data_IF_177033776274
#
_entry.id   IF_177033776274
#
_cell.length_a   1.000
_cell.length_b   1.000
_cell.length_c   1.000
_cell.angle_alpha   90.00
_cell.angle_beta   90.00
_cell.angle_gamma   90.00
#
_symmetry.space_group_name_H-M   'P 1'
#
loop_
_entity.id
_entity.type
_entity.pdbx_description
1 polymer ?
#
# COMPACT_ATOMS: atom_id res chain seq x y z
N UNK A 1 61.54 -37.50 -18.08
CA UNK A 1 60.33 -37.30 -18.77
C UNK A 1 59.51 -37.29 -17.71
N UNK A 2 58.97 -35.62 -17.69
CA UNK A 2 57.95 -35.47 -17.64
C UNK A 2 57.75 -34.06 -17.53
N UNK A 3 57.09 -33.72 -18.74
CA UNK A 3 56.63 -32.30 -19.10
C UNK A 3 55.80 -31.19 -18.10
N UNK A 4 56.54 -30.16 -18.28
CA UNK A 4 55.41 -29.42 -17.57
C UNK A 4 54.13 -29.54 -18.50
N UNK A 5 53.03 -29.55 -17.89
CA UNK A 5 51.87 -28.75 -18.93
C UNK A 5 51.16 -27.77 -17.74
N UNK A 6 51.21 -26.63 -18.41
CA UNK A 6 50.96 -25.73 -17.88
C UNK A 6 49.53 -25.23 -18.81
N UNK A 7 48.35 -26.09 -17.66
CA UNK A 7 47.25 -25.75 -18.28
C UNK A 7 45.81 -24.29 -17.27
N UNK A 8 46.98 -23.40 -17.86
CA UNK A 8 46.43 -21.56 -17.56
C UNK A 8 45.23 -21.59 -18.62
N UNK A 9 43.76 -22.19 -18.50
CA UNK A 9 42.56 -21.76 -19.12
C UNK A 9 41.18 -22.62 -19.11
N UNK A 10 39.99 -22.19 -18.16
CA UNK A 10 39.96 -20.51 -18.49
C UNK A 10 39.49 -19.80 -17.26
N UNK A 11 39.76 -18.88 -17.04
CA UNK A 11 39.12 -18.13 -16.00
C UNK A 11 38.00 -17.13 -17.34
N UNK A 12 36.82 -17.78 -17.04
CA UNK A 12 35.64 -17.25 -18.20
C UNK A 12 35.09 -15.98 -17.52
N UNK A 13 35.79 -15.18 -16.96
CA UNK A 13 35.12 -13.43 -16.62
C UNK A 13 34.44 -12.89 -18.02
N UNK A 14 33.93 -13.99 -18.79
CA UNK A 14 32.68 -12.97 -19.12
C UNK A 14 32.09 -12.22 -18.37
N UNK A 15 32.20 -11.24 -18.44
CA UNK A 15 30.96 -10.51 -17.23
C UNK A 15 29.93 -10.78 -17.54
N UNK A 16 29.20 -11.47 -17.49
CA UNK A 16 27.63 -11.63 -17.29
C UNK A 16 26.80 -10.54 -17.58
N UNK A 17 26.43 -9.80 -18.60
CA UNK A 17 25.58 -9.20 -19.25
C UNK A 17 24.61 -8.87 -17.66
N UNK A 18 24.25 -7.47 -17.17
CA UNK A 18 23.47 -6.84 -16.12
C UNK A 18 21.90 -7.45 -16.65
N UNK A 19 21.82 -7.49 -18.05
CA UNK A 19 20.48 -7.15 -18.62
C UNK A 19 20.13 -8.69 -18.89
N UNK A 20 21.15 -9.67 -19.06
CA UNK A 20 20.67 -11.15 -18.95
C UNK A 20 19.11 -11.79 -18.89
N UNK A 21 18.58 -11.62 -19.64
CA UNK A 21 16.96 -12.66 -19.65
C UNK A 21 16.86 -13.37 -18.54
N UNK A 22 16.09 -14.01 -18.02
CA UNK A 22 15.68 -14.85 -17.06
C UNK A 22 15.55 -16.02 -18.20
N UNK A 23 15.95 -17.16 -17.33
CA UNK A 23 16.22 -18.35 -18.54
C UNK A 23 14.99 -19.20 -18.17
N UNK A 24 14.22 -18.83 -16.83
CA UNK A 24 12.66 -19.25 -16.93
C UNK A 24 12.45 -18.14 -17.45
N UNK A 25 11.49 -19.29 -18.27
CA UNK A 25 10.40 -18.30 -19.56
C UNK A 25 9.22 -17.40 -18.49
N UNK A 26 8.94 -18.64 -17.32
CA UNK A 26 7.46 -18.09 -16.22
C UNK A 26 8.08 -17.19 -15.74
N UNK A 27 8.91 -17.10 -15.21
CA UNK A 27 9.84 -15.81 -14.52
C UNK A 27 9.44 -14.38 -15.16
N UNK A 28 10.26 -14.29 -16.40
CA UNK A 28 10.56 -13.65 -17.14
C UNK A 28 8.91 -12.87 -17.82
N UNK A 29 7.51 -13.82 -17.75
CA UNK A 29 6.32 -13.20 -18.48
C UNK A 29 6.34 -12.55 -17.07
N UNK A 30 6.11 -12.98 -15.93
CA UNK A 30 5.61 -12.64 -14.17
C UNK A 30 6.38 -11.18 -14.28
N UNK A 31 7.53 -10.56 -14.30
CA UNK A 31 8.47 -9.62 -14.43
C UNK A 31 7.90 -8.58 -14.99
N UNK A 32 7.54 -9.25 -16.99
CA UNK A 32 6.57 -8.44 -17.37
C UNK A 32 5.59 -7.89 -16.81
N UNK A 33 5.17 -8.38 -16.15
CA UNK A 33 3.21 -8.25 -16.09
C UNK A 33 3.57 -7.47 -14.90
N UNK A 34 3.82 -7.81 -13.63
CA UNK A 34 4.82 -6.98 -12.73
C UNK A 34 4.87 -5.57 -12.75
N UNK A 35 5.80 -5.19 -13.73
CA UNK A 35 6.19 -4.39 -14.60
C UNK A 35 5.29 -3.40 -15.49
N UNK A 36 4.06 -3.94 -16.07
CA UNK A 36 3.42 -3.45 -16.84
C UNK A 36 1.89 -2.85 -15.73
N UNK A 37 1.82 -3.83 -15.10
CA UNK A 37 0.71 -3.45 -13.77
C UNK A 37 1.31 -2.43 -12.99
N UNK A 38 2.36 -2.32 -12.54
CA UNK A 38 3.35 -1.55 -11.38
C UNK A 38 3.51 0.07 -11.56
N UNK A 39 3.36 0.07 -14.06
CA UNK A 39 3.89 1.71 -14.33
C UNK A 39 2.62 2.56 -13.90
N UNK A 40 1.58 2.12 -14.02
CA UNK A 40 0.64 2.88 -14.32
C UNK A 40 0.19 3.65 -12.58
N UNK A 41 0.65 3.16 -11.48
CA UNK A 41 0.07 2.92 -10.46
C UNK A 41 0.33 4.63 -9.58
N UNK A 42 1.45 4.81 -9.59
CA UNK A 42 2.24 5.91 -9.83
C UNK A 42 1.44 7.31 -10.13
N UNK A 43 0.99 7.21 -11.44
CA UNK A 43 0.26 8.19 -12.09
C UNK A 43 -0.88 8.46 -11.65
N UNK A 44 -1.53 6.99 -11.12
CA UNK A 44 -3.14 7.27 -11.15
C UNK A 44 -3.20 7.54 -9.63
N UNK A 45 -2.17 7.29 -8.55
CA UNK A 45 -2.48 7.36 -7.02
C UNK A 45 -2.21 8.67 -6.81
N UNK A 46 -1.13 9.27 -7.52
CA UNK A 46 -0.40 11.21 -7.82
C UNK A 46 -1.91 12.17 -7.74
N UNK A 47 -2.69 11.85 -8.81
CA UNK A 47 -4.06 12.02 -9.41
C UNK A 47 -4.52 12.44 -8.44
N UNK A 48 -5.16 11.08 -7.46
CA UNK A 48 -6.04 11.18 -6.53
C UNK A 48 -5.63 11.94 -4.88
N UNK A 49 -4.16 11.82 -4.43
CA UNK A 49 -3.47 12.59 -3.70
C UNK A 49 -3.58 13.83 -4.07
N UNK A 50 -3.27 14.36 -4.78
CA UNK A 50 -3.50 15.60 -5.26
C UNK A 50 -4.91 16.56 -5.32
N UNK A 51 -5.98 15.62 -5.59
CA UNK A 51 -7.17 16.09 -5.76
C UNK A 51 -7.77 16.19 -4.33
N UNK A 52 -7.49 14.89 -3.18
CA UNK A 52 -7.86 15.17 -2.16
C UNK A 52 -7.39 15.98 -1.18
N UNK A 53 -5.75 16.48 -1.37
CA UNK A 53 -4.65 17.07 -0.96
C UNK A 53 -5.65 18.85 -1.04
N UNK A 54 -6.47 19.09 -2.71
CA UNK A 54 -6.61 20.51 -2.84
C UNK A 54 -7.98 20.28 -2.06
N UNK A 55 -8.99 19.56 -2.11
CA UNK A 55 -10.17 19.61 -1.61
C UNK A 55 -10.11 20.05 0.10
N UNK A 56 -9.29 19.17 0.49
CA UNK A 56 -8.81 19.83 2.28
C UNK A 56 -8.07 20.74 2.60
N UNK A 57 -7.39 21.72 1.41
CA UNK A 57 -7.45 23.20 1.72
C UNK A 57 -9.11 24.05 1.17
N UNK A 58 -9.78 23.47 0.73
CA UNK A 58 -10.57 23.92 0.26
C UNK A 58 -11.65 23.99 1.81
N UNK A 59 -12.05 22.49 1.69
CA UNK A 59 -12.71 22.17 3.04
C UNK A 59 -11.58 21.10 3.99
N UNK A 60 -11.41 21.92 4.89
CA UNK A 60 -10.52 20.92 6.03
C UNK A 60 -11.26 19.68 6.41
N UNK A 61 -10.99 18.73 6.43
CA UNK A 61 -11.36 17.14 7.13
C UNK A 61 -10.71 16.17 7.35
N UNK A 62 -10.83 16.16 8.49
CA UNK A 62 -9.61 14.83 8.97
C UNK A 62 -9.47 13.86 8.38
N UNK A 63 -10.48 13.01 7.47
CA UNK A 63 -10.87 11.93 6.49
C UNK A 63 -10.32 11.62 5.25
N UNK A 64 -10.34 13.42 4.65
CA UNK A 64 -9.30 12.97 3.68
C UNK A 64 -7.63 13.70 3.71
N UNK A 65 -7.37 13.99 5.27
CA UNK A 65 -6.37 13.68 5.33
C UNK A 65 -5.82 12.13 5.39
N UNK A 66 -6.71 11.54 6.30
CA UNK A 66 -6.09 10.36 6.94
C UNK A 66 -6.21 8.96 5.14
N UNK A 67 -7.11 9.54 4.63
CA UNK A 67 -7.08 8.97 3.05
C UNK A 67 -6.13 9.30 1.80
N UNK A 68 -5.14 10.28 2.43
CA UNK A 68 -4.25 10.58 1.65
C UNK A 68 -3.24 10.10 1.92
N UNK A 69 -2.99 9.56 3.53
CA UNK A 69 -1.89 8.70 4.05
C UNK A 69 -2.08 6.97 3.99
N UNK A 70 -2.96 6.57 3.59
CA UNK A 70 -3.16 5.49 3.14
C UNK A 70 -3.20 5.40 1.43
N UNK A 71 -2.84 6.22 0.76
CA UNK A 71 -3.04 6.52 -0.55
C UNK A 71 -1.32 7.03 -0.78
N UNK A 72 -0.85 7.16 0.04
CA UNK A 72 0.67 7.93 -0.27
C UNK A 72 1.40 6.42 0.59
N UNK A 73 1.05 5.54 1.54
CA UNK A 73 1.13 3.89 1.47
C UNK A 73 1.34 3.28 0.41
N UNK A 74 -0.15 3.22 0.00
CA UNK A 74 -0.20 2.62 -1.32
C UNK A 74 0.56 2.64 -2.53
N UNK A 75 0.99 4.31 -2.71
CA UNK A 75 1.99 4.85 -3.81
C UNK A 75 3.31 4.41 -3.17
N UNK A 76 3.75 4.23 -2.45
CA UNK A 76 5.12 3.80 -1.79
C UNK A 76 5.47 2.48 -1.89
N UNK A 77 4.54 1.87 -1.73
CA UNK A 77 4.41 0.17 -1.88
C UNK A 77 4.65 -0.20 -3.42
N UNK A 78 3.65 0.54 -4.31
CA UNK A 78 3.64 0.52 -6.23
C UNK A 78 4.75 1.30 -6.41
N UNK A 79 5.66 2.21 -6.14
CA UNK A 79 6.72 1.93 -6.70
C UNK A 79 7.73 1.21 -6.22
N UNK A 80 7.52 0.47 -4.83
CA UNK A 80 8.71 -0.36 -4.85
C UNK A 80 8.48 -1.49 -5.49
N UNK A 81 7.22 -1.95 -6.06
CA UNK A 81 6.95 -3.03 -6.84
C UNK A 81 7.63 -2.93 -8.60
N UNK A 82 7.35 -1.84 -8.69
CA UNK A 82 7.57 -0.69 -10.50
C UNK A 82 9.66 -1.09 -10.33
N UNK A 83 9.93 -0.54 -9.10
CA UNK A 83 11.40 -0.81 -8.91
C UNK A 83 11.35 -1.81 -8.92
N UNK A 84 11.40 -2.72 -8.18
CA UNK A 84 11.65 -4.35 -7.87
C UNK A 84 11.45 -5.08 -9.40
N UNK A 85 10.25 -4.64 -10.15
CA UNK A 85 10.07 -5.81 -11.37
C UNK A 85 11.34 -6.01 -12.18
N UNK A 86 11.98 -5.34 -13.06
CA UNK A 86 13.63 -5.42 -13.37
C UNK A 86 13.97 -6.55 -13.27
N UNK A 87 14.02 -6.78 -11.65
CA UNK A 87 15.01 -7.92 -10.76
C UNK A 87 14.71 -8.92 -11.30
N UNK A 88 13.76 -9.19 -11.46
CA UNK A 88 12.35 -10.52 -12.24
C UNK A 88 12.88 -10.78 -13.28
N UNK A 89 12.69 -9.61 -14.02
CA UNK A 89 13.02 -9.97 -15.86
C UNK A 89 15.15 -9.83 -15.91
N UNK A 90 15.56 -9.60 -14.89
CA UNK A 90 16.54 -9.52 -15.08
C UNK A 90 17.25 -10.11 -13.76
N UNK A 91 18.43 -11.27 -13.86
CA UNK A 91 17.92 -11.77 -12.45
C UNK A 91 19.54 -11.42 -12.09
N UNK A 92 20.83 -11.28 -13.20
CA UNK A 92 21.86 -10.45 -13.15
C UNK A 92 21.90 -8.91 -12.33
N UNK A 93 20.62 -8.62 -12.21
CA UNK A 93 20.25 -7.64 -11.55
C UNK A 93 20.75 -7.66 -10.39
N UNK A 94 19.50 -8.57 -9.84
CA UNK A 94 19.06 -9.18 -8.55
C UNK A 94 20.49 -9.34 -7.67
N UNK A 95 21.34 -9.95 -8.39
CA UNK A 95 22.65 -10.61 -8.04
C UNK A 95 23.59 -9.32 -8.09
N UNK A 96 24.03 -8.60 -8.43
CA UNK A 96 25.19 -7.54 -8.66
C UNK A 96 24.22 -6.56 -7.43
N UNK A 97 22.91 -6.39 -7.35
CA UNK A 97 22.38 -5.77 -5.91
C UNK A 97 22.79 -6.36 -4.28
N UNK A 98 22.91 -7.60 -5.14
CA UNK A 98 23.05 -8.52 -3.98
C UNK A 98 24.37 -8.16 -3.01
N UNK A 99 24.99 -8.37 -4.23
CA UNK A 99 27.04 -8.29 -3.81
C UNK A 99 27.14 -7.41 -3.62
N UNK A 100 26.85 -6.03 -3.83
CA UNK A 100 27.05 -4.77 -3.44
C UNK A 100 26.92 -4.68 -1.86
N UNK A 101 25.74 -5.65 -1.36
CA UNK A 101 25.19 -5.45 -0.19
C UNK A 101 26.58 -5.96 0.75
N UNK A 102 26.96 -7.68 0.02
CA UNK A 102 27.70 -7.93 1.14
C UNK A 102 29.17 -7.21 0.85
N UNK A 103 29.86 -6.50 -0.05
CA UNK A 103 30.54 -5.56 0.14
C UNK A 103 30.52 -4.38 0.48
N UNK A 104 29.52 -3.41 0.70
CA UNK A 104 28.95 -2.33 1.55
C UNK A 104 28.86 -2.32 2.78
N UNK A 105 29.12 -3.90 3.36
CA UNK A 105 29.29 -4.22 5.01
C UNK A 105 30.49 -4.07 5.79
N UNK A 106 31.55 -3.41 4.85
CA UNK A 106 32.57 -2.92 5.03
C UNK A 106 33.19 -1.07 5.21
N UNK A 107 32.46 -0.76 4.33
CA UNK A 107 32.16 0.67 4.11
C UNK A 107 30.76 1.60 4.14
N UNK A 108 30.49 2.14 5.04
CA UNK A 108 29.38 2.88 4.77
C UNK A 108 29.11 4.59 4.05
N UNK A 109 28.55 3.74 2.46
CA UNK A 109 27.72 4.92 1.66
C UNK A 109 26.87 5.24 1.48
N UNK A 110 26.06 6.22 1.91
CA UNK A 110 24.61 6.30 2.15
C UNK A 110 23.85 6.24 0.84
N UNK A 111 24.47 6.35 -0.02
CA UNK A 111 23.34 6.39 -1.44
C UNK A 111 23.86 5.30 -2.49
N UNK A 112 23.38 4.29 -2.06
CA UNK A 112 23.25 3.11 -3.18
C UNK A 112 21.40 2.52 -2.70
N UNK A 113 20.68 2.71 -3.17
CA UNK A 113 19.02 2.04 -3.08
C UNK A 113 18.90 0.81 -3.02
N UNK A 114 19.74 0.27 -2.01
CA UNK A 114 19.66 -1.66 -2.28
C UNK A 114 18.24 -2.19 -2.37
N UNK A 115 17.62 -2.95 -3.32
CA UNK A 115 16.49 -3.81 -3.14
C UNK A 115 16.17 -4.37 -1.62
N UNK A 116 16.82 -4.82 -1.16
CA UNK A 116 16.38 -5.15 0.30
C UNK A 116 15.67 -3.85 0.94
N UNK A 117 16.54 -2.82 0.55
CA UNK A 117 15.41 -1.24 1.45
C UNK A 117 14.40 -1.00 0.45
N UNK A 118 14.11 -1.17 -0.49
CA UNK A 118 13.18 -1.19 -0.97
C UNK A 118 11.85 -2.29 -0.16
N UNK A 119 12.47 -3.40 -0.45
CA UNK A 119 11.18 -4.73 0.00
C UNK A 119 11.32 -4.09 1.93
N UNK A 120 11.94 -3.53 2.58
CA UNK A 120 11.58 -3.17 3.58
C UNK A 120 10.60 -2.10 3.82
N UNK A 121 10.91 -1.21 3.11
CA UNK A 121 10.10 0.13 2.66
C UNK A 121 8.46 -0.33 2.33
N UNK A 122 8.31 -1.18 1.74
CA UNK A 122 7.46 -1.58 0.81
C UNK A 122 6.11 -2.45 2.03
N UNK A 123 7.16 -3.39 3.08
CA UNK A 123 6.58 -4.00 4.04
C UNK A 123 6.03 -2.98 5.16
N UNK A 124 6.99 -2.02 5.13
CA UNK A 124 6.83 -1.36 6.26
C UNK A 124 5.38 -0.02 6.04
N UNK A 125 4.87 0.27 4.97
CA UNK A 125 4.46 1.36 4.36
C UNK A 125 2.56 -0.06 4.07
N UNK A 126 2.93 -1.22 3.78
CA UNK A 126 1.78 -2.29 3.99
C UNK A 126 1.05 -2.47 5.61
N UNK A 127 2.32 -2.51 5.93
CA UNK A 127 2.08 -2.51 7.98
C UNK A 127 1.01 -1.07 8.35
N UNK A 128 1.33 -0.13 7.45
CA UNK A 128 0.92 1.11 8.06
C UNK A 128 -0.59 1.39 7.60
N UNK A 129 -0.70 0.62 6.46
CA UNK A 129 -2.52 0.92 5.72
C UNK A 129 -3.18 0.14 6.35
N UNK A 130 -2.83 -0.91 6.83
CA UNK A 130 -4.18 -1.66 7.84
C UNK A 130 -4.80 -0.80 8.93
N UNK A 131 -4.10 -0.11 10.13
CA UNK A 131 -4.47 0.36 11.32
C UNK A 131 -5.13 1.90 10.63
N UNK A 132 -4.39 2.50 9.47
CA UNK A 132 -4.35 4.22 9.22
C UNK A 132 -6.36 3.89 8.71
N UNK A 133 -6.37 2.69 8.07
CA UNK A 133 -7.62 2.12 7.47
C UNK A 133 -8.86 1.77 8.70
N UNK A 134 -8.36 1.09 9.38
CA UNK A 134 -9.10 0.89 10.88
C UNK A 134 -9.63 1.92 11.55
N UNK A 135 -8.36 3.33 11.70
CA UNK A 135 -8.65 4.75 12.49
C UNK A 135 -10.09 5.03 11.80
N UNK A 136 -9.75 5.41 10.29
CA UNK A 136 -10.69 5.94 9.19
C UNK A 136 -12.14 5.45 9.48
N UNK A 137 -12.24 3.96 9.87
CA UNK A 137 -13.45 3.28 10.33
C UNK A 137 -14.46 3.67 11.63
N UNK A 138 -13.26 3.86 12.50
CA UNK A 138 -13.44 4.08 13.76
C UNK A 138 -13.54 5.53 14.02
N UNK A 139 -13.10 6.41 12.94
CA UNK A 139 -12.99 8.07 13.39
C UNK A 139 -14.20 8.37 12.26
N UNK A 140 -15.22 7.62 11.41
CA UNK A 140 -16.15 7.80 11.10
C UNK A 140 -17.40 7.63 11.63
N UNK A 141 -17.59 6.11 12.93
CA UNK A 141 -18.28 5.92 13.95
C UNK A 141 -18.65 7.31 14.65
N UNK A 142 -17.36 7.88 15.44
CA UNK A 142 -17.59 9.00 16.43
C UNK A 142 -17.80 10.49 15.38
N UNK A 143 -17.90 10.35 14.09
CA UNK A 143 -18.52 12.08 13.27
C UNK A 143 -19.93 11.69 13.64
N UNK A 144 -20.43 10.31 12.94
CA UNK A 144 -21.63 9.84 13.11
C UNK A 144 -22.51 9.38 14.38
N UNK A 145 -22.04 9.52 15.25
CA UNK A 145 -22.20 9.71 16.85
C UNK A 145 -22.37 10.90 17.41
N UNK A 146 -21.62 11.78 15.84
CA UNK A 146 -21.72 13.56 17.39
C UNK A 146 -21.09 13.80 17.79
N UNK A 147 -20.26 12.52 18.24
CA UNK A 147 -19.16 13.01 19.51
C UNK A 147 -17.55 13.35 18.54
N UNK A 148 -17.70 13.58 17.68
CA UNK A 148 -16.68 14.23 16.80
C UNK A 148 -16.83 15.42 15.86
N UNK A 149 -16.43 16.60 15.31
CA UNK A 149 -16.52 16.95 14.44
C UNK A 149 -15.74 16.95 13.12
N UNK A 150 -16.15 16.91 12.46
CA UNK A 150 -15.06 16.30 11.08
C UNK A 150 -14.25 17.35 10.65
N UNK A 151 -14.52 18.95 10.70
CA UNK A 151 -13.66 19.54 10.39
C UNK A 151 -12.45 19.56 11.56
N UNK A 152 -12.17 19.18 13.00
CA UNK A 152 -11.29 19.69 13.85
C UNK A 152 -10.79 17.83 13.96
N UNK A 153 -9.39 17.75 13.83
CA UNK A 153 -8.77 16.74 14.20
C UNK A 153 -8.42 16.46 15.60
N UNK A 154 -9.53 15.83 15.79
CA UNK A 154 -9.67 15.36 17.70
C UNK A 154 -7.97 14.76 18.25
N UNK A 155 -7.68 15.38 19.20
CA UNK A 155 -6.70 15.10 19.83
C UNK A 155 -6.81 13.70 20.19
N UNK A 156 -7.54 13.09 20.63
CA UNK A 156 -7.03 11.38 20.59
C UNK A 156 -7.10 10.66 18.88
N UNK A 157 -7.53 11.00 18.42
CA UNK A 157 -7.08 10.12 16.95
C UNK A 157 -5.99 10.51 16.55
N UNK A 158 -5.29 11.74 16.70
CA UNK A 158 -4.12 12.50 16.58
C UNK A 158 -3.16 11.51 17.16
N UNK A 159 -3.36 11.51 18.35
CA UNK A 159 -2.10 10.95 18.94
C UNK A 159 -1.86 9.29 18.77
N UNK A 160 -3.47 8.32 18.74
CA UNK A 160 -3.63 7.11 18.14
C UNK A 160 -2.57 7.09 16.59
N UNK A 161 -3.02 8.11 15.75
CA UNK A 161 -2.46 8.18 14.73
C UNK A 161 -0.71 8.31 14.99
N UNK A 162 -0.23 8.99 15.45
CA UNK A 162 1.24 9.74 16.41
C UNK A 162 1.65 8.14 16.60
N UNK A 163 0.96 7.76 17.28
CA UNK A 163 1.36 6.32 18.05
C UNK A 163 1.84 4.88 16.77
N UNK A 164 0.55 4.88 15.97
CA UNK A 164 0.50 4.00 14.66
C UNK A 164 1.94 4.47 13.60
N UNK A 165 2.23 5.74 13.71
CA UNK A 165 3.51 6.08 12.93
C UNK A 165 5.14 6.48 13.38
N UNK A 166 4.31 6.37 14.65
CA UNK A 166 5.53 6.14 14.80
C UNK A 166 6.39 4.77 15.31
N UNK A 167 5.50 3.82 15.47
CA UNK A 167 6.18 2.44 15.50
C UNK A 167 6.65 2.23 14.28
N UNK A 168 5.65 2.73 13.00
CA UNK A 168 5.95 2.39 11.34
C UNK A 168 7.74 2.87 11.41
N UNK A 169 7.91 4.38 11.79
CA UNK A 169 9.16 4.56 11.77
C UNK A 169 10.32 3.52 12.59
N UNK A 170 10.10 3.03 13.73
CA UNK A 170 10.58 2.19 14.38
C UNK A 170 10.94 0.93 13.31
N UNK A 171 9.98 0.25 12.41
CA UNK A 171 10.16 -0.83 12.07
C UNK A 171 10.74 -0.44 11.02
N UNK A 172 10.68 0.51 10.13
CA UNK A 172 11.30 1.42 9.19
C UNK A 172 13.21 1.22 9.35
N UNK A 173 13.21 2.09 10.38
CA UNK A 173 14.56 1.96 10.94
C UNK A 173 15.27 0.65 10.68
N UNK A 174 14.67 -0.65 11.67
CA UNK A 174 14.73 -1.71 11.83
C UNK A 174 15.21 -2.22 10.41
N UNK A 175 14.41 -2.29 9.71
CA UNK A 175 14.39 -3.11 8.49
C UNK A 175 15.21 -2.86 7.70
N UNK A 176 15.82 -1.10 7.74
CA UNK A 176 17.07 -0.70 7.04
C UNK A 176 18.39 -1.50 7.53
N UNK A 177 18.38 -1.36 8.63
CA UNK A 177 19.41 -1.64 9.78
C UNK A 177 19.82 -3.03 9.45
N UNK A 178 19.06 -4.24 9.71
CA UNK A 178 18.83 -5.70 9.67
C UNK A 178 18.57 -6.32 8.17
N UNK A 179 18.24 -5.03 7.46
CA UNK A 179 17.65 -6.03 6.30
C UNK A 179 16.74 -7.41 6.18
N UNK A 180 15.32 -6.95 6.69
CA UNK A 180 15.17 -8.55 7.18
C UNK A 180 13.72 -8.85 5.90
N UNK A 181 13.41 -8.24 4.79
CA UNK A 181 13.23 -8.23 3.83
C UNK A 181 13.94 -9.25 2.60
N UNK A 182 14.52 -9.95 1.99
CA UNK A 182 14.79 -10.82 1.01
C UNK A 182 13.60 -10.85 -0.61
N UNK A 183 14.37 -10.65 -1.65
CA UNK A 183 13.39 -10.72 -2.60
C UNK A 183 13.70 -11.94 -3.19
N UNK A 184 12.96 -13.07 -3.18
CA UNK A 184 13.11 -14.57 -3.68
C UNK A 184 12.15 -14.64 -4.69
N UNK A 185 12.44 -14.64 -5.90
CA UNK A 185 11.44 -14.63 -7.21
C UNK A 185 10.62 -15.62 -7.22
N UNK A 186 9.39 -15.55 -7.21
CA UNK A 186 9.09 -13.98 -7.62
C UNK A 186 8.39 -13.19 -7.26
N UNK A 187 8.72 -13.00 -5.52
CA UNK A 187 8.37 -12.50 -4.69
C UNK A 187 9.45 -11.57 -3.82
N UNK A 188 8.49 -11.45 -2.49
CA UNK A 188 9.06 -10.81 -1.53
C UNK A 188 9.01 -11.50 -0.42
N UNK A 189 10.02 -11.99 0.57
CA UNK A 189 9.66 -12.42 2.27
C UNK A 189 10.34 -12.31 3.28
N UNK A 190 10.55 -12.59 4.17
CA UNK A 190 10.99 -12.34 5.33
C UNK A 190 12.26 -13.17 5.42
N UNK A 191 13.06 -12.58 5.52
CA UNK A 191 14.49 -13.28 5.77
C UNK A 191 14.76 -13.79 7.28
N UNK A 192 14.41 -15.37 7.42
CA UNK A 192 14.06 -15.82 8.66
C UNK A 192 16.03 -16.02 9.18
N UNK A 193 16.62 -15.61 8.49
CA UNK A 193 18.33 -16.03 8.77
C UNK A 193 18.74 -14.82 9.55
N UNK A 194 18.33 -13.68 9.70
CA UNK A 194 18.57 -12.11 10.43
C UNK A 194 17.37 -11.93 11.80
N UNK A 195 18.38 -11.74 12.52
CA UNK A 195 17.47 -12.01 14.01
C UNK A 195 16.30 -10.78 14.23
N UNK A 196 15.63 -11.86 14.98
CA UNK A 196 14.36 -10.83 15.45
C UNK A 196 13.17 -10.88 13.91
N UNK A 197 13.03 -11.73 12.88
CA UNK A 197 12.75 -11.53 11.85
C UNK A 197 11.37 -12.52 12.11
N UNK A 198 11.36 -13.22 12.54
CA UNK A 198 10.36 -14.26 12.97
C UNK A 198 9.66 -13.52 14.31
N UNK A 199 10.25 -12.12 15.19
CA UNK A 199 9.71 -11.03 15.83
C UNK A 199 8.00 -10.22 15.28
N UNK A 200 9.00 -9.66 13.99
CA UNK A 200 8.43 -8.94 13.20
C UNK A 200 7.15 -9.32 12.06
N UNK A 201 7.09 -10.58 11.80
CA UNK A 201 6.14 -11.33 11.08
C UNK A 201 5.39 -12.04 12.23
N UNK A 202 5.41 -12.23 13.37
CA UNK A 202 4.27 -12.20 14.56
C UNK A 202 3.62 -10.98 14.99
N UNK A 203 4.56 -9.92 14.65
CA UNK A 203 4.03 -8.85 15.04
C UNK A 203 2.92 -7.99 14.06
N UNK A 204 3.04 -8.45 13.20
CA UNK A 204 2.49 -7.91 11.84
C UNK A 204 1.15 -8.91 11.62
N UNK A 205 1.33 -10.30 11.98
CA UNK A 205 -0.43 -10.70 12.47
C UNK A 205 -0.61 -10.48 13.36
N UNK A 206 -0.40 -10.19 14.58
CA UNK A 206 -0.92 -10.00 15.59
C UNK A 206 -1.52 -8.29 15.22
N UNK A 207 -0.94 -7.59 14.42
CA UNK A 207 -1.53 -6.08 14.70
C UNK A 207 -2.59 -6.44 13.53
N UNK A 208 -2.65 -7.13 12.47
CA UNK A 208 -3.76 -7.05 10.84
C UNK A 208 -5.30 -8.20 11.90
N UNK A 209 -4.93 -8.77 12.80
CA UNK A 209 -6.00 -9.51 13.13
C UNK A 209 -6.96 -8.45 13.95
N UNK A 210 -6.97 -7.78 14.97
CA UNK A 210 -7.07 -7.10 15.46
C UNK A 210 -7.95 -5.82 14.66
N UNK A 211 -6.96 -5.51 13.84
CA UNK A 211 -6.97 -3.66 13.03
C UNK A 211 -8.81 -4.82 11.91
N UNK A 212 -8.76 -5.83 11.52
CA UNK A 212 -9.96 -6.61 10.52
C UNK A 212 -10.72 -6.81 11.67
N UNK A 213 -10.67 -7.27 12.44
CA UNK A 213 -11.88 -7.27 13.95
C UNK A 213 -12.19 -6.10 14.46
N UNK A 214 -11.44 -4.97 14.62
CA UNK A 214 -12.17 -3.59 14.63
C UNK A 214 -12.89 -3.11 13.85
N UNK A 215 -12.35 -3.09 12.43
CA UNK A 215 -12.72 -2.13 11.42
C UNK A 215 -14.38 -3.62 10.60
N UNK A 216 -14.97 -4.47 10.87
CA UNK A 216 -15.33 -5.23 11.08
C UNK A 216 -16.90 -4.91 12.03
N UNK A 217 -16.27 -4.62 12.88
CA UNK A 217 -17.31 -4.36 13.79
C UNK A 217 -17.71 -2.81 13.88
N UNK A 218 -16.53 -1.90 13.00
CA UNK A 218 -16.67 -0.45 12.82
C UNK A 218 -18.13 -0.37 11.81
N UNK A 219 -18.04 -1.09 10.41
CA UNK A 219 -18.84 -1.28 9.96
C UNK A 219 -20.15 -2.01 9.77
N UNK A 220 -20.33 -3.21 10.79
CA UNK A 220 -21.30 -3.30 11.60
C UNK A 220 -22.25 -2.16 12.03
N UNK A 221 -21.36 -1.18 12.97
CA UNK A 221 -21.76 -0.70 13.49
C UNK A 221 -22.50 1.05 12.91
N UNK A 222 -21.81 1.46 11.52
CA UNK A 222 -21.81 2.17 10.75
C UNK A 222 -23.06 1.64 9.99
N UNK A 223 -23.35 0.43 9.73
CA UNK A 223 -24.55 0.55 8.76
C UNK A 223 -25.76 0.44 9.84
N UNK A 224 -25.59 0.26 11.33
CA UNK A 224 -26.35 0.14 12.30
C UNK A 224 -27.09 2.25 12.62
N UNK A 225 -25.75 2.79 12.52
CA UNK A 225 -26.29 4.08 12.34
C UNK A 225 -26.78 4.64 11.55
N UNK A 226 -26.50 4.14 10.43
CA UNK A 226 -26.79 4.61 9.24
C UNK A 226 -28.67 4.24 9.21
N UNK A 227 -29.18 3.19 9.71
CA UNK A 227 -30.31 2.90 9.98
C UNK A 227 -30.94 3.26 10.90
N UNK A 228 -30.72 3.67 12.01
CA UNK A 228 -31.07 4.40 13.07
C UNK A 228 -31.16 6.27 12.38
N UNK A 229 -30.42 6.53 11.84
CA UNK A 229 -30.64 7.67 11.38
C UNK A 229 -31.82 7.88 10.13
N UNK A 230 -32.38 6.59 9.88
CA UNK A 230 -33.63 7.27 8.99
C UNK A 230 -34.93 7.46 9.74
N UNK A 231 -34.86 7.54 10.78
CA UNK A 231 -35.68 8.23 11.75
C UNK A 231 -35.37 9.71 11.80
N UNK A 232 -34.34 10.32 11.76
CA UNK A 232 -34.22 11.41 12.77
C UNK A 232 -34.06 12.81 11.49
N UNK A 233 -33.63 12.78 10.78
CA UNK A 233 -33.23 14.16 9.22
C UNK A 233 -32.79 13.90 8.29
N UNK A 234 -31.82 12.33 7.82
CA UNK A 234 -31.06 12.21 6.83
C UNK A 234 -31.63 12.59 5.00
N UNK A 235 -31.32 13.56 4.90
CA UNK A 235 -31.55 13.82 2.85
C UNK A 235 -31.00 12.17 2.85
N UNK A 236 -31.96 11.87 1.44
CA UNK A 236 -31.91 10.26 0.64
C UNK A 236 -30.58 10.48 -0.43
N UNK A 237 -30.05 11.47 -0.54
CA UNK A 237 -28.81 11.69 -1.35
C UNK A 237 -27.41 11.60 -0.57
N UNK A 238 -27.63 12.19 0.74
CA UNK A 238 -26.25 11.85 2.02
C UNK A 238 -26.27 10.58 2.42
N UNK A 239 -27.47 9.51 2.79
CA UNK A 239 -27.44 8.03 2.88
C UNK A 239 -26.89 7.47 1.63
N UNK A 240 -27.27 7.76 0.71
CA UNK A 240 -27.14 6.87 -0.59
C UNK A 240 -25.40 6.93 -0.71
N UNK A 241 -24.97 8.50 -0.48
CA UNK A 241 -22.86 8.53 -0.12
C UNK A 241 -22.48 7.90 0.95
N UNK A 242 -23.17 7.54 2.12
CA UNK A 242 -22.82 7.06 3.45
C UNK A 242 -22.60 5.19 2.82
N UNK A 243 -23.64 5.04 2.15
CA UNK A 243 -23.88 3.40 1.87
C UNK A 243 -22.93 2.81 0.65
N UNK A 244 -22.68 3.56 0.09
CA UNK A 244 -21.80 3.18 -0.90
C UNK A 244 -20.43 3.59 -0.62
N UNK A 245 -20.06 4.58 0.17
CA UNK A 245 -18.45 4.71 1.44
C UNK A 245 -18.44 3.55 2.20
N UNK A 246 -19.40 3.00 2.88
CA UNK A 246 -19.88 1.40 3.76
C UNK A 246 -18.97 0.64 2.56
N UNK A 247 -19.58 0.00 1.58
CA UNK A 247 -19.27 -0.92 0.39
C UNK A 247 -18.15 -0.77 0.29
N UNK A 248 -17.53 0.45 -0.17
CA UNK A 248 -16.15 0.73 -0.76
C UNK A 248 -15.38 -0.04 0.22
N UNK A 249 -15.43 0.74 1.65
CA UNK A 249 -14.67 0.08 3.12
C UNK A 249 -15.04 -1.48 3.52
N UNK A 250 -15.83 -1.89 3.22
CA UNK A 250 -16.58 -3.83 2.74
C UNK A 250 -15.57 -4.16 1.98
N UNK A 251 -15.63 -4.16 0.94
CA UNK A 251 -14.89 -4.80 -0.43
C UNK A 251 -13.47 -4.89 0.01
N UNK A 252 -12.99 -3.22 0.21
CA UNK A 252 -11.28 -3.46 0.53
C UNK A 252 -10.72 -4.21 2.01
N UNK A 253 -11.89 -3.99 2.97
CA UNK A 253 -11.07 -4.86 3.86
C UNK A 253 -11.66 -6.33 3.70
N UNK A 254 -12.71 -7.25 2.91
CA UNK A 254 -12.54 -8.37 2.72
C UNK A 254 -11.18 -8.53 1.44
N UNK A 255 -11.01 -7.95 0.69
CA UNK A 255 -9.70 -8.26 -0.42
C UNK A 255 -9.05 -7.99 0.99
N UNK A 256 -8.30 -7.58 1.43
CA UNK A 256 -7.13 -7.03 2.28
C UNK A 256 -6.74 -8.55 3.27
N UNK A 257 -7.96 -9.39 3.78
CA UNK A 257 -8.20 -10.09 5.13
C UNK A 257 -8.16 -11.75 3.54
N UNK A 258 -8.82 -11.78 2.42
CA UNK A 258 -8.22 -13.31 2.05
C UNK A 258 -7.11 -12.46 1.73
N UNK A 259 -6.22 -11.72 1.58
CA UNK A 259 -4.67 -11.49 0.75
C UNK A 259 -4.09 -11.83 2.22
N UNK A 260 -4.08 -11.72 3.63
CA UNK A 260 -3.66 -12.10 5.25
C UNK A 260 -3.39 -13.61 4.72
N UNK A 261 -5.18 -13.58 4.81
CA UNK A 261 -5.34 -15.12 4.87
C UNK A 261 -4.16 -16.19 4.14
N UNK A 262 -4.01 -16.01 2.64
CA UNK A 262 -3.63 -16.56 1.90
C UNK A 262 -2.06 -16.40 1.81
N UNK A 263 -1.56 -15.13 2.14
CA UNK A 263 0.05 -15.26 2.94
C UNK A 263 0.44 -15.35 4.11
N UNK A 264 -0.61 -16.22 5.13
CA UNK A 264 -0.04 -16.90 5.84
C UNK A 264 -0.84 -17.94 6.70
N UNK A 265 -0.17 -19.18 5.33
CA UNK A 265 -0.71 -20.28 5.31
C UNK A 265 -0.16 -21.42 7.02
N UNK A 266 0.81 -21.00 7.28
CA UNK A 266 1.15 -21.70 8.53
C UNK A 266 0.17 -21.40 9.79
N UNK A 267 -0.88 -20.22 9.57
CA UNK A 267 -1.81 -19.89 10.65
C UNK A 267 -2.96 -20.71 10.58
N UNK A 268 -3.04 -21.06 9.42
CA UNK A 268 -4.44 -21.63 8.92
C UNK A 268 -4.15 -23.23 8.45
N UNK A 269 -3.52 -24.12 8.95
CA UNK A 269 -3.02 -25.26 8.95
C UNK A 269 -4.90 -26.16 7.91
N UNK A 270 -5.43 -25.73 8.44
CA UNK A 270 -7.11 -26.50 8.52
C UNK A 270 -7.25 -26.29 6.98
N UNK A 271 -6.84 -25.34 6.34
CA UNK A 271 -7.01 -25.04 4.83
C UNK A 271 -6.27 -25.24 4.06
N UNK A 272 -5.87 -26.27 3.80
CA UNK A 272 -4.62 -26.68 2.66
C UNK A 272 -5.19 -26.36 0.79
N UNK A 273 -5.82 -25.46 1.06
CA UNK A 273 -6.38 -25.10 -0.34
C UNK A 273 -5.00 -24.76 -1.46
N UNK A 274 -4.22 -23.78 -0.99
CA UNK A 274 -3.46 -23.27 -1.99
C UNK A 274 -1.78 -23.55 -1.66
N UNK A 275 -1.23 -24.81 -1.92
CA UNK A 275 -0.11 -24.68 -2.07
C UNK A 275 1.19 -23.60 -2.39
N UNK A 276 1.59 -23.09 -1.48
CA UNK A 276 2.83 -21.62 -1.30
C UNK A 276 3.78 -22.09 -2.03
N UNK A 277 4.10 -23.58 -1.94
CA UNK A 277 5.80 -24.01 -2.51
C UNK A 277 5.63 -24.12 -4.14
N UNK A 278 4.15 -23.42 -4.84
CA UNK A 278 4.21 -23.68 -5.91
C UNK A 278 4.59 -22.02 -6.14
N UNK A 279 5.85 -21.69 -7.55
CA UNK A 279 6.07 -20.61 -7.88
C UNK A 279 5.13 -19.61 -8.60
N UNK A 280 4.48 -20.61 -8.96
CA UNK A 280 2.93 -19.86 -9.57
C UNK A 280 2.20 -18.86 -9.03
N UNK A 281 1.73 -19.69 -8.22
CA UNK A 281 1.14 -19.57 -6.42
C UNK A 281 1.81 -18.19 -6.37
N UNK A 282 3.25 -18.42 -5.76
CA UNK A 282 3.64 -17.53 -5.18
C UNK A 282 3.37 -15.61 -6.16
N UNK A 283 3.98 -16.07 -7.45
CA UNK A 283 3.75 -14.96 -8.64
C UNK A 283 2.31 -14.55 -8.82
N UNK A 284 1.18 -15.31 -8.53
CA UNK A 284 -0.28 -14.71 -8.21
C UNK A 284 -0.44 -14.00 -7.54
N UNK A 285 0.13 -14.59 -6.06
CA UNK A 285 -0.14 -13.58 -4.75
C UNK A 285 0.79 -12.87 -4.86
N UNK A 286 1.96 -12.42 -5.40
CA UNK A 286 2.70 -11.16 -5.50
C UNK A 286 1.78 -9.57 -6.71
N UNK A 287 1.15 -10.52 -7.37
CA UNK A 287 0.41 -10.10 -8.61
C UNK A 287 -0.96 -9.26 -7.66
N UNK A 288 -1.64 -9.73 -6.77
CA UNK A 288 -2.73 -9.13 -5.96
C UNK A 288 -2.52 -8.26 -5.12
N UNK A 289 -0.80 -8.33 -4.71
CA UNK A 289 -0.56 -7.52 -3.56
C UNK A 289 -0.43 -6.10 -4.62
N UNK A 290 0.28 -6.15 -5.78
CA UNK A 290 0.18 -5.11 -6.76
C UNK A 290 -1.00 -4.30 -7.11
N UNK A 291 -2.30 -5.39 -7.22
CA UNK A 291 -3.22 -5.59 -7.52
C UNK A 291 -4.03 -4.03 -6.44
N UNK A 292 -3.52 -4.76 -5.16
CA UNK A 292 -4.34 -4.05 -3.65
C UNK A 292 -3.91 -2.64 -4.01
N UNK A 293 -3.03 -2.08 -4.65
CA UNK A 293 -2.09 -0.57 -4.64
C UNK A 293 -3.60 0.10 -5.57
N UNK A 294 -4.20 -0.66 -6.27
CA UNK A 294 -5.20 0.10 -6.95
C UNK A 294 -6.69 -0.07 -6.78
N UNK A 295 -6.66 -1.05 -5.81
CA UNK A 295 -8.16 -1.99 -5.14
C UNK A 295 -9.06 -0.44 -4.53
N UNK A 296 -8.17 0.01 -3.55
CA UNK A 296 -8.81 1.08 -2.32
C UNK A 296 -8.79 2.48 -3.30
N UNK A 297 -7.89 3.14 -4.04
CA UNK A 297 -8.48 4.23 -5.26
C UNK A 297 -9.66 4.01 -5.61
N UNK A 298 -9.21 2.61 -6.66
CA UNK A 298 -10.71 2.34 -7.67
C UNK A 298 -11.41 2.80 -7.40
N UNK A 299 -11.88 1.62 -6.21
CA UNK A 299 -13.23 1.52 -5.67
C UNK A 299 -13.32 3.56 -4.43
N UNK A 300 -12.62 4.12 -4.09
CA UNK A 300 -12.91 5.61 -3.63
C UNK A 300 -13.58 5.91 -4.93
N UNK A 301 -13.20 6.11 -6.62
CA UNK A 301 -13.62 6.66 -7.18
C UNK A 301 -14.83 6.01 -8.29
N UNK A 302 -14.99 4.71 -7.40
CA UNK A 302 -16.85 4.36 -8.21
C UNK A 302 -17.25 4.29 -7.36
N UNK A 303 -17.22 4.89 -5.67
CA UNK A 303 -18.11 4.73 -4.88
C UNK A 303 -18.79 5.94 -4.27
N UNK A 304 -17.53 6.91 -4.87
CA UNK A 304 -17.46 8.51 -4.26
C UNK A 304 -17.49 9.06 -5.52
N UNK A 305 -18.86 9.70 -6.20
CA UNK A 305 -19.05 10.54 -6.95
C UNK A 305 -18.64 11.85 -6.68
N UNK A 306 -18.12 12.51 -5.87
CA UNK A 306 -17.95 14.06 -5.71
C UNK A 306 -16.88 13.95 -5.93
N UNK A 307 -15.17 13.19 -5.24
CA UNK A 307 -14.35 12.76 -5.21
C UNK A 307 -13.61 12.75 -7.09
N UNK A 308 -14.54 11.38 -7.50
CA UNK A 308 -14.31 11.42 -9.34
C UNK A 308 -14.87 12.32 -9.80
N UNK A 309 -15.82 13.41 -9.68
CA UNK A 309 -16.14 14.28 -10.72
C UNK A 309 -14.87 15.97 -10.12
N UNK A 310 -14.01 15.70 -9.29
CA UNK A 310 -13.41 16.52 -8.70
C UNK A 310 -11.66 16.11 -9.85
N UNK A 311 -11.81 14.74 -9.33
CA UNK A 311 -9.85 13.98 -10.38
C UNK A 311 -10.30 14.28 -11.69
N UNK A 312 -11.91 14.22 -12.05
CA UNK A 312 -11.75 14.43 -13.66
C UNK A 312 -11.93 16.03 -13.90
N UNK A 313 -12.20 16.59 -13.41
CA UNK A 313 -11.99 18.41 -13.45
C UNK A 313 -10.25 18.91 -13.31
N UNK A 314 -9.72 17.74 -12.10
CA UNK A 314 -8.66 18.40 -12.09
C UNK A 314 -7.49 17.87 -13.25
N UNK A 315 -8.13 16.94 -13.62
CA UNK A 315 -7.40 16.26 -15.43
C UNK A 315 -7.43 16.77 -16.09
N UNK A 316 -8.97 17.72 -16.19
CA UNK A 316 -8.89 18.39 -17.38
C UNK A 316 -8.57 19.98 -17.63
N UNK A 317 -8.70 20.78 -15.83
CA UNK A 317 -8.29 21.47 -15.97
C UNK A 317 -7.25 22.47 -15.03
N UNK A 318 -6.44 21.33 -14.31
CA UNK A 318 -5.44 21.74 -13.29
C UNK A 318 -6.39 22.58 -11.91
N UNK A 319 -7.38 22.99 -12.41
CA UNK A 319 -8.10 23.98 -10.91
C UNK A 319 -9.29 22.93 -10.64
N UNK A 320 -9.46 22.55 -9.56
CA UNK A 320 -10.99 22.42 -8.66
C UNK A 320 -11.46 24.08 -8.79
N UNK A 321 -12.44 24.09 -9.54
CA UNK A 321 -12.80 25.44 -9.16
C UNK A 321 -13.92 25.49 -8.32
N UNK A 322 -13.99 26.34 -7.21
CA UNK A 322 -15.40 26.48 -6.62
C UNK A 322 -16.61 26.42 -7.27
N UNK A 323 -17.61 25.80 -6.67
CA UNK A 323 -18.58 25.38 -7.25
C UNK A 323 -19.36 26.91 -7.13
N UNK A 324 -19.99 27.03 -8.23
CA UNK A 324 -20.82 28.79 -8.25
C UNK A 324 -21.72 28.92 -7.82
N UNK A 325 -22.61 27.84 -6.80
CA UNK A 325 -23.53 28.51 -6.04
C UNK A 325 -23.13 29.18 -4.74
N UNK A 326 -22.11 29.27 -4.44
CA UNK A 326 -21.24 29.74 -3.22
C UNK A 326 -20.81 31.70 -3.48
N UNK A 327 -20.79 32.03 -4.90
CA UNK A 327 -20.28 33.38 -5.61
C UNK A 327 -21.50 33.88 -6.21
N UNK A 328 -21.90 33.27 -6.45
CA UNK A 328 -23.63 33.68 -7.46
C UNK A 328 -24.84 33.91 -5.95
N UNK A 329 -24.58 33.52 -5.09
CA UNK A 329 -25.48 33.65 -3.71
C UNK A 329 -24.65 35.13 -3.03
N UNK A 330 -23.64 35.01 -3.04
CA UNK A 330 -22.82 36.52 -2.71
C UNK A 330 -22.80 37.64 -3.70
N UNK A 331 -23.23 37.64 -4.78
CA UNK A 331 -23.18 38.64 -5.49
C UNK A 331 -24.97 38.77 -5.89
N UNK A 332 -25.84 38.63 -4.97
CA UNK A 332 -27.36 38.77 -4.71
C UNK A 332 -27.35 39.19 -3.30
N UNK A 333 -26.85 38.47 -2.64
CA UNK A 333 -26.93 39.34 -1.07
C UNK A 333 -25.56 41.12 -1.25
N UNK A 334 -25.38 41.32 -2.30
CA UNK A 334 -25.09 43.07 -1.85
C UNK A 334 -25.27 43.82 -3.08
N UNK A 335 -26.82 43.57 -3.66
CA UNK A 335 -27.50 44.23 -4.36
C UNK A 335 -29.11 44.05 -3.55
N UNK A 336 -29.27 44.68 -2.18
CA UNK A 336 -30.12 45.37 -1.92
C UNK A 336 -30.22 46.15 -0.50
#
# INVERSE_FOLDING_TARGET
MSVYSTTTSDYDTASKSLFDANADKEMFYFGIIYFILSMFNAPFLLVIISTLHLKNCQTPNMTFKMMNIVNFCLLGQGLGHFLTSPAVIFPNLLKTFDTVVRVSRLFWKPFHLNLQIIGATMNTLWICDLPVVTLLAVSRILIFSNMIHSHKFNGVIKFLLGLVLSWIFILFLYGIIFRNMEMYPPGWGYDFTVPFSHIFDTLEICLSFPCLIISFLSYISIAYLIFMAKNLRSSVQSRKNEIAILFQSAFTTSYISGMIFVWHPALFTMFTFIDMEDKTNQAILNCVWIIHCYVNPCMLLIFNKSIRGDCFRFLKTRNIDRNPSRTVMMSIVSIN
#
